data_IF_133120249393
#
_entry.id   IF_133120249393
#
_cell.length_a   1.000
_cell.length_b   1.000
_cell.length_c   1.000
_cell.angle_alpha   90.00
_cell.angle_beta   90.00
_cell.angle_gamma   90.00
#
_symmetry.space_group_name_H-M   'P 1'
#
loop_
_entity.id
_entity.type
_entity.pdbx_description
1 polymer ?
#
# COMPACT_ATOMS: atom_id res chain seq x y z
N UNK A 1 12.41 -13.43 -7.93
CA UNK A 1 12.05 -13.39 -9.16
C UNK A 1 12.52 -11.32 -9.82
N UNK A 2 12.89 -11.20 -8.68
CA UNK A 2 13.14 -9.33 -8.78
C UNK A 2 14.73 -9.34 -9.60
N UNK A 3 15.87 -10.32 -8.83
CA UNK A 3 17.16 -10.44 -9.62
C UNK A 3 17.16 -11.12 -10.88
N UNK A 4 16.15 -11.89 -11.56
CA UNK A 4 15.93 -12.17 -12.69
C UNK A 4 15.76 -11.12 -13.65
N UNK A 5 14.80 -10.66 -13.17
CA UNK A 5 13.67 -9.55 -14.11
C UNK A 5 15.24 -8.41 -14.62
N UNK A 6 16.17 -7.87 -13.40
CA UNK A 6 16.90 -7.00 -13.28
C UNK A 6 18.50 -8.02 -14.74
N UNK A 7 18.14 -8.96 -14.55
CA UNK A 7 19.50 -9.22 -15.43
C UNK A 7 18.96 -9.62 -17.13
N UNK A 8 17.61 -9.53 -17.19
CA UNK A 8 16.49 -9.45 -18.01
C UNK A 8 16.54 -8.17 -18.50
N UNK A 9 17.46 -6.94 -17.76
CA UNK A 9 17.01 -4.98 -18.02
C UNK A 9 15.79 -4.75 -18.05
N UNK A 10 14.83 -5.14 -17.40
CA UNK A 10 13.11 -5.07 -17.17
C UNK A 10 13.28 -4.13 -15.80
N UNK A 11 13.11 -3.26 -15.35
CA UNK A 11 12.75 -2.33 -14.60
C UNK A 11 11.45 -2.27 -14.25
N UNK A 12 10.74 -3.23 -14.21
CA UNK A 12 9.47 -2.73 -13.80
C UNK A 12 8.78 -2.55 -12.47
N UNK A 13 9.56 -3.32 -11.68
CA UNK A 13 9.19 -3.44 -10.20
C UNK A 13 10.28 -2.56 -9.35
N UNK A 14 11.58 -2.76 -9.91
CA UNK A 14 12.74 -1.92 -9.27
C UNK A 14 12.82 -0.82 -9.93
N UNK A 15 13.39 -0.10 -9.67
CA UNK A 15 14.01 1.59 -10.56
C UNK A 15 15.17 1.78 -11.25
N UNK A 16 15.08 1.77 -12.01
CA UNK A 16 16.77 1.52 -13.03
C UNK A 16 17.47 2.41 -12.26
N UNK A 17 18.69 1.53 -12.15
CA UNK A 17 19.87 2.21 -11.60
C UNK A 17 20.23 3.69 -12.38
N UNK A 18 20.16 4.35 -13.25
CA UNK A 18 20.40 5.66 -13.57
C UNK A 18 19.48 7.02 -13.11
N UNK A 19 18.53 6.26 -12.03
CA UNK A 19 18.24 7.11 -11.26
C UNK A 19 18.59 7.57 -9.87
N UNK A 20 19.98 7.14 -9.82
CA UNK A 20 21.13 6.57 -8.54
C UNK A 20 22.52 7.64 -9.23
N UNK A 21 23.13 7.64 -7.94
CA UNK A 21 24.64 8.90 -8.45
C UNK A 21 25.40 7.04 -8.02
N UNK A 22 25.99 6.35 -8.71
CA UNK A 22 27.08 5.95 -7.99
C UNK A 22 27.86 5.03 -7.24
N UNK A 23 28.08 6.70 -6.52
CA UNK A 23 28.93 6.66 -5.02
C UNK A 23 27.64 6.34 -4.09
N UNK A 24 26.51 6.39 -4.52
CA UNK A 24 25.27 6.34 -3.67
C UNK A 24 25.11 5.13 -3.40
N UNK A 25 24.84 4.44 -4.36
CA UNK A 25 24.85 2.92 -4.74
C UNK A 25 25.85 1.90 -3.66
N UNK A 26 27.03 2.66 -4.56
CA UNK A 26 28.43 1.77 -3.84
C UNK A 26 27.99 1.70 -2.20
N UNK A 27 27.80 3.01 -1.31
CA UNK A 27 28.03 3.33 0.08
C UNK A 27 26.30 2.16 0.73
N UNK A 28 25.39 2.61 -0.14
CA UNK A 28 24.31 1.96 0.58
C UNK A 28 24.24 0.40 0.41
N UNK A 29 24.87 -0.20 -0.44
CA UNK A 29 24.94 -1.64 -0.99
C UNK A 29 25.76 -2.13 0.13
N UNK A 30 26.72 -1.56 0.63
CA UNK A 30 27.79 -1.92 1.93
C UNK A 30 26.71 -2.10 3.45
N UNK A 31 25.53 -1.27 3.52
CA UNK A 31 24.90 -1.14 4.79
C UNK A 31 23.63 -1.85 5.08
N UNK A 32 23.54 -2.29 3.31
CA UNK A 32 22.38 -3.41 3.13
C UNK A 32 22.01 -4.75 4.46
N UNK A 33 22.95 -5.21 4.51
CA UNK A 33 23.27 -6.59 5.90
C UNK A 33 23.12 -5.64 7.12
N UNK A 34 23.33 -4.64 7.78
CA UNK A 34 23.33 -4.20 8.75
C UNK A 34 21.75 -3.88 8.89
N UNK A 35 21.13 -3.16 7.94
CA UNK A 35 19.87 -2.18 7.99
C UNK A 35 19.02 -3.97 7.92
N UNK A 36 19.27 -5.02 7.03
CA UNK A 36 18.26 -6.41 7.42
C UNK A 36 18.43 -6.59 8.74
N UNK A 37 19.55 -6.66 9.50
CA UNK A 37 19.31 -7.46 10.70
C UNK A 37 18.74 -6.53 11.51
N UNK A 38 18.89 -4.82 11.89
CA UNK A 38 18.13 -3.90 12.32
C UNK A 38 16.84 -3.99 12.51
N UNK A 39 16.23 -3.81 11.07
CA UNK A 39 14.79 -3.59 10.56
C UNK A 39 14.14 -4.68 10.93
N UNK A 40 14.85 -6.16 10.98
CA UNK A 40 14.24 -7.13 11.62
C UNK A 40 13.98 -7.33 13.03
N UNK A 41 14.73 -7.02 13.81
CA UNK A 41 14.84 -6.39 15.34
C UNK A 41 14.09 -5.81 15.69
N UNK A 42 14.11 -4.63 14.94
CA UNK A 42 13.22 -3.80 15.44
C UNK A 42 11.94 -3.44 14.93
N UNK A 43 11.53 -4.72 13.68
CA UNK A 43 10.17 -4.81 13.28
C UNK A 43 9.50 -6.16 14.55
N UNK A 44 10.44 -6.66 14.87
CA UNK A 44 10.18 -7.84 16.31
C UNK A 44 9.55 -6.78 17.14
N UNK A 45 10.74 -5.90 18.01
CA UNK A 45 10.45 -5.47 19.25
C UNK A 45 8.66 -4.72 18.90
N UNK A 46 8.47 -4.06 17.68
CA UNK A 46 7.42 -3.08 17.70
C UNK A 46 6.17 -4.43 17.32
N UNK A 47 6.24 -5.27 17.06
CA UNK A 47 5.07 -6.31 16.65
C UNK A 47 5.13 -6.85 17.93
N UNK A 48 5.75 -7.20 18.73
CA UNK A 48 5.78 -7.20 20.38
C UNK A 48 4.77 -6.30 20.97
N UNK A 49 5.26 -4.78 21.32
CA UNK A 49 4.38 -4.14 21.76
C UNK A 49 2.95 -3.80 21.40
N UNK A 50 2.95 -4.02 20.19
CA UNK A 50 2.06 -3.99 19.27
C UNK A 50 0.75 -4.96 19.61
N UNK A 51 0.99 -6.41 19.59
CA UNK A 51 0.24 -7.16 19.89
C UNK A 51 -0.21 -6.88 21.29
N UNK A 52 0.90 -6.62 22.60
CA UNK A 52 0.88 -6.44 23.91
C UNK A 52 -0.64 -5.09 23.89
N UNK A 53 -0.46 -3.98 23.39
CA UNK A 53 -1.57 -3.22 23.59
C UNK A 53 -2.86 -3.81 22.90
N UNK A 54 -2.77 -4.51 21.66
CA UNK A 54 -4.51 -4.75 21.02
C UNK A 54 -4.78 -5.65 21.86
N UNK A 55 -3.92 -6.68 22.83
CA UNK A 55 -4.21 -7.43 23.54
C UNK A 55 -5.00 -6.74 25.15
N UNK A 56 -4.33 -5.72 25.32
CA UNK A 56 -4.91 -5.19 26.68
C UNK A 56 -6.41 -3.99 26.24
N UNK A 57 -6.01 -3.22 25.00
CA UNK A 57 -7.47 -3.22 24.69
C UNK A 57 -8.71 -3.76 24.20
N UNK A 58 -8.08 -4.88 23.80
CA UNK A 58 -9.49 -5.59 23.91
C UNK A 58 -9.80 -6.08 25.10
N UNK A 59 -9.40 -6.25 26.26
CA UNK A 59 -9.43 -6.59 27.42
C UNK A 59 -10.30 -5.48 28.25
N UNK A 60 -9.88 -3.93 27.88
CA UNK A 60 -10.44 -2.81 28.38
C UNK A 60 -12.03 -2.95 27.75
N UNK A 61 -12.06 -2.85 26.28
CA UNK A 61 -13.04 -3.49 25.48
C UNK A 61 -13.79 -3.91 25.87
N UNK A 62 -13.69 -5.24 26.14
CA UNK A 62 -14.45 -6.60 26.88
C UNK A 62 -15.11 -5.84 28.42
N UNK A 63 -14.52 -5.66 28.86
CA UNK A 63 -15.41 -4.75 29.82
C UNK A 63 -16.53 -3.42 30.26
N UNK A 64 -16.49 -3.08 28.55
CA UNK A 64 -17.00 -2.05 28.37
C UNK A 64 -18.69 -2.24 26.81
N UNK A 65 -18.90 -3.85 27.23
CA UNK A 65 -19.58 -4.16 26.10
C UNK A 65 -20.77 -3.24 25.83
N UNK A 66 -21.12 -2.55 26.79
CA UNK A 66 -23.00 -1.76 26.53
C UNK A 66 -22.36 -0.32 25.55
N UNK A 67 -20.92 0.09 25.86
CA UNK A 67 -20.14 1.33 25.05
C UNK A 67 -20.32 0.82 23.52
N UNK A 68 -19.52 -0.31 22.95
CA UNK A 68 -19.43 -1.03 22.21
C UNK A 68 -21.09 -1.06 20.80
N UNK A 69 -22.15 -1.67 21.81
CA UNK A 69 -23.04 -2.26 21.06
C UNK A 69 -23.89 -0.80 20.52
N UNK A 70 -23.83 0.27 21.55
CA UNK A 70 -24.31 1.84 21.37
C UNK A 70 -23.44 2.32 19.55
N UNK A 71 -22.36 2.28 19.71
CA UNK A 71 -21.21 2.82 18.89
C UNK A 71 -21.08 1.85 17.57
N UNK A 72 -21.45 0.58 18.07
CA UNK A 72 -21.76 -0.54 16.70
C UNK A 72 -22.98 0.26 15.79
N UNK A 73 -24.12 0.20 16.53
CA UNK A 73 -25.28 0.34 16.36
C UNK A 73 -25.29 1.95 15.17
N UNK A 74 -24.28 2.66 15.57
CA UNK A 74 -24.24 3.96 14.41
C UNK A 74 -23.81 3.64 13.47
N UNK A 75 -22.12 2.78 13.65
CA UNK A 75 -21.35 2.56 12.69
C UNK A 75 -21.95 1.76 11.57
N UNK A 76 -22.66 0.81 11.82
CA UNK A 76 -22.67 -0.52 11.12
C UNK A 76 -23.96 0.03 10.15
N UNK A 77 -24.94 1.29 10.15
CA UNK A 77 -25.53 1.27 9.28
C UNK A 77 -24.93 2.31 8.17
N UNK A 78 -23.74 3.59 8.41
CA UNK A 78 -22.75 4.07 7.77
C UNK A 78 -22.51 3.57 6.57
N UNK A 79 -21.83 2.25 7.52
CA UNK A 79 -20.99 1.20 6.22
C UNK A 79 -21.86 0.40 5.26
N UNK A 80 -23.58 0.20 5.83
CA UNK A 80 -24.02 -0.48 5.03
C UNK A 80 -24.74 0.45 4.01
N UNK A 81 -24.84 1.71 4.24
CA UNK A 81 -25.31 2.59 2.94
C UNK A 81 -23.98 2.99 2.21
N UNK A 82 -22.59 2.86 2.73
CA UNK A 82 -21.46 2.87 1.94
C UNK A 82 -21.25 1.96 1.05
N UNK A 83 -21.37 0.82 1.26
CA UNK A 83 -21.48 -0.58 0.34
C UNK A 83 -22.44 -0.40 -0.62
N UNK A 84 -23.84 -0.58 -0.07
CA UNK A 84 -25.06 0.03 -1.05
C UNK A 84 -24.98 0.66 -2.22
N UNK A 85 -24.68 2.29 -1.69
CA UNK A 85 -24.21 2.95 -2.64
C UNK A 85 -23.22 2.95 -3.59
N UNK A 86 -21.84 2.35 -3.08
CA UNK A 86 -20.92 1.86 -3.84
C UNK A 86 -21.53 0.67 -5.09
N UNK A 87 -22.32 -0.21 -4.66
CA UNK A 87 -23.20 -1.21 -5.65
C UNK A 87 -23.57 -0.78 -6.44
N UNK A 88 -24.63 0.14 -6.27
CA UNK A 88 -25.67 0.93 -6.68
C UNK A 88 -24.89 1.62 -8.11
N UNK A 89 -23.73 2.32 -7.59
CA UNK A 89 -23.20 2.93 -9.06
C UNK A 89 -22.74 2.08 -9.75
N UNK A 90 -22.05 0.83 -9.71
CA UNK A 90 -21.36 -0.26 -9.78
C UNK A 90 -22.79 -0.64 -10.87
N UNK A 91 -23.80 -1.28 -10.37
CA UNK A 91 -24.60 -1.18 -11.70
C UNK A 91 -25.52 -0.54 -12.42
N UNK A 92 -25.25 0.59 -12.04
CA UNK A 92 -25.81 1.92 -12.95
C UNK A 92 -24.77 1.89 -13.86
N UNK A 93 -23.89 1.95 -13.92
CA UNK A 93 -22.74 2.27 -14.78
C UNK A 93 -22.53 1.11 -15.76
N UNK A 94 -23.11 -0.36 -15.37
CA UNK A 94 -23.45 -1.59 -15.73
C UNK A 94 -24.31 -1.89 -17.09
N UNK A 95 -25.59 -1.46 -15.81
CA UNK A 95 -26.63 -1.44 -16.71
C UNK A 95 -27.56 -0.41 -17.63
N UNK A 96 -27.01 0.80 -17.20
CA UNK A 96 -27.86 2.27 -17.72
C UNK A 96 -27.15 3.20 -18.75
N UNK A 97 -25.27 2.78 -18.37
CA UNK A 97 -24.86 4.32 -18.99
C UNK A 97 -23.97 3.74 -19.82
N UNK A 98 -23.16 2.20 -19.85
CA UNK A 98 -22.59 1.98 -20.84
C UNK A 98 -23.37 1.20 -22.10
N UNK A 99 -22.84 1.77 -23.22
CA UNK A 99 -23.73 1.50 -24.28
C UNK A 99 -22.84 0.48 -25.34
N UNK A 100 -21.32 0.21 -25.21
CA UNK A 100 -20.91 -0.72 -26.05
C UNK A 100 -19.25 -0.89 -25.31
N UNK A 101 -19.24 -1.73 -24.58
CA UNK A 101 -18.25 -2.61 -23.82
C UNK A 101 -16.98 -2.97 -24.68
N UNK A 102 -16.53 -2.78 -25.74
CA UNK A 102 -15.72 -3.57 -26.52
C UNK A 102 -15.25 -2.37 -27.55
N UNK A 103 -15.63 -0.73 -27.67
CA UNK A 103 -15.47 0.15 -28.23
C UNK A 103 -14.73 1.28 -27.18
N UNK A 104 -14.61 0.98 -26.15
CA UNK A 104 -14.10 2.22 -25.11
C UNK A 104 -15.13 2.55 -24.11
N UNK A 105 -14.60 3.75 -22.93
CA UNK A 105 -15.30 3.75 -21.88
C UNK A 105 -16.46 4.85 -22.29
N UNK A 106 -17.46 4.58 -22.90
CA UNK A 106 -18.39 5.66 -23.50
C UNK A 106 -19.56 5.04 -22.49
N UNK A 107 -20.20 6.56 -21.50
CA UNK A 107 -21.38 6.38 -20.69
C UNK A 107 -22.13 7.63 -21.31
N UNK A 108 -23.50 6.99 -21.66
CA UNK A 108 -24.20 7.61 -21.80
C UNK A 108 -24.71 8.88 -20.52
N UNK A 109 -24.97 9.83 -20.58
CA UNK A 109 -25.65 10.72 -19.31
C UNK A 109 -24.65 11.19 -18.21
N UNK A 110 -23.23 10.44 -18.26
CA UNK A 110 -22.37 10.64 -17.43
C UNK A 110 -22.49 11.94 -16.47
N UNK A 111 -22.91 12.87 -17.22
CA UNK A 111 -22.42 14.32 -16.04
C UNK A 111 -23.89 14.55 -15.54
N UNK A 112 -25.32 13.92 -15.85
CA UNK A 112 -26.35 13.99 -14.66
C UNK A 112 -26.06 13.08 -13.69
N UNK A 113 -24.97 11.78 -13.51
CA UNK A 113 -25.19 10.64 -13.08
C UNK A 113 -24.03 11.50 -11.58
N UNK A 114 -22.85 12.11 -12.42
CA UNK A 114 -22.13 12.65 -11.48
C UNK A 114 -22.76 13.57 -10.72
N UNK A 115 -23.80 14.56 -11.03
CA UNK A 115 -24.49 15.87 -10.47
C UNK A 115 -25.29 15.20 -9.49
N UNK A 116 -25.92 14.26 -9.14
CA UNK A 116 -27.22 13.50 -8.65
C UNK A 116 -26.30 12.75 -7.07
N UNK A 117 -25.48 12.48 -8.09
CA UNK A 117 -24.13 11.41 -6.60
C UNK A 117 -23.29 12.70 -5.87
N UNK A 118 -22.88 13.60 -6.58
CA UNK A 118 -21.71 14.20 -5.86
C UNK A 118 -21.98 14.80 -4.29
N UNK A 119 -23.58 14.81 -3.73
CA UNK A 119 -23.51 15.54 -2.33
C UNK A 119 -23.26 13.87 -1.23
N UNK A 120 -23.87 12.88 -1.88
CA UNK A 120 -23.31 11.98 -1.41
C UNK A 120 -21.76 11.11 -1.15
N UNK A 121 -21.32 11.25 -2.56
CA UNK A 121 -19.69 11.30 -2.59
C UNK A 121 -19.12 11.63 -1.63
N UNK A 122 -19.11 12.80 -1.18
CA UNK A 122 -18.91 14.03 0.06
C UNK A 122 -18.62 13.40 0.72
N UNK A 123 -19.73 12.77 1.24
CA UNK A 123 -19.78 11.88 2.90
C UNK A 123 -19.19 11.34 2.65
N UNK A 124 -19.05 9.96 2.12
CA UNK A 124 -18.40 9.17 1.46
C UNK A 124 -16.87 8.77 1.43
N UNK A 125 -16.88 9.83 0.68
CA UNK A 125 -14.96 10.32 0.65
C UNK A 125 -14.45 10.76 2.08
N UNK A 126 -15.31 11.18 2.79
CA UNK A 126 -14.64 11.14 4.46
C UNK A 126 -14.83 9.95 5.11
N UNK A 127 -15.70 9.39 4.76
CA UNK A 127 -15.68 7.73 5.47
C UNK A 127 -14.43 7.36 4.83
N UNK A 128 -13.93 7.09 3.34
CA UNK A 128 -13.52 6.17 2.48
C UNK A 128 -11.40 6.84 3.13
N UNK A 129 -11.56 8.25 3.18
CA UNK A 129 -9.96 9.12 3.84
C UNK A 129 -9.73 8.24 5.28
N UNK A 130 -10.58 8.08 5.86
CA UNK A 130 -10.78 7.01 7.44
C UNK A 130 -10.15 6.03 7.28
N UNK A 131 -10.82 4.71 6.20
CA UNK A 131 -10.52 3.64 5.73
C UNK A 131 -9.26 3.50 5.38
N UNK A 132 -8.74 4.39 4.11
CA UNK A 132 -7.55 4.75 3.79
C UNK A 132 -6.52 5.00 4.83
N UNK A 133 -6.25 5.67 5.88
CA UNK A 133 -4.84 5.69 6.74
C UNK A 133 -4.80 4.57 7.79
N UNK A 134 -6.54 4.09 8.01
CA UNK A 134 -6.78 2.87 8.67
C UNK A 134 -6.17 1.62 8.50
N UNK A 135 -5.98 1.17 6.93
CA UNK A 135 -5.47 0.40 6.09
C UNK A 135 -3.83 0.60 5.74
N UNK A 136 -3.84 1.97 5.40
CA UNK A 136 -2.11 2.19 5.46
C UNK A 136 -1.29 2.13 6.69
N UNK A 137 -1.79 2.54 7.96
CA UNK A 137 -1.50 2.21 9.03
C UNK A 137 -1.55 0.73 9.38
N UNK A 138 -1.95 -0.15 9.04
CA UNK A 138 -1.98 -1.85 9.31
C UNK A 138 -0.83 -2.32 8.57
N UNK A 139 -1.49 -1.88 7.14
CA UNK A 139 -0.03 -2.38 6.26
C UNK A 139 1.45 -2.09 6.17
N UNK A 140 1.81 -0.69 6.82
CA UNK A 140 2.91 -0.38 7.17
C UNK A 140 3.34 -0.97 8.28
N UNK A 141 2.90 -0.95 8.94
CA UNK A 141 3.37 -1.74 10.15
C UNK A 141 3.59 -2.91 10.45
N UNK A 142 2.85 -3.83 9.43
CA UNK A 142 3.27 -5.40 8.90
C UNK A 142 4.34 -5.12 8.20
N UNK A 143 4.49 -4.80 7.57
CA UNK A 143 5.85 -4.22 6.06
C UNK A 143 6.97 -4.09 6.93
N UNK A 144 6.64 -3.27 8.08
CA UNK A 144 8.14 -2.57 8.80
C UNK A 144 9.14 -3.70 8.47
N UNK A 145 9.31 -4.43 8.47
CA UNK A 145 10.85 -4.88 8.92
C UNK A 145 11.59 -5.76 7.60
N UNK A 146 10.49 -5.67 6.52
CA UNK A 146 10.56 -6.11 5.29
C UNK A 146 11.41 -4.76 4.49
N UNK A 147 12.92 -4.77 3.69
CA UNK A 147 13.21 -3.48 3.01
C UNK A 147 13.18 -3.60 1.34
N UNK A 148 12.28 -4.87 1.03
CA UNK A 148 11.58 -5.67 -0.33
C UNK A 148 10.92 -4.18 -0.86
N UNK A 149 9.90 -3.44 0.21
CA UNK A 149 9.08 -2.63 -0.80
C UNK A 149 9.18 -1.19 0.29
N UNK A 150 9.03 -0.18 -0.26
CA UNK A 150 9.12 1.02 0.15
C UNK A 150 7.60 1.55 0.96
N UNK A 151 8.24 2.20 1.96
CA UNK A 151 6.75 2.60 2.52
C UNK A 151 6.28 4.15 1.81
N UNK A 152 6.69 4.42 1.21
CA UNK A 152 6.88 5.82 0.57
C UNK A 152 6.29 5.76 -0.93
N UNK A 153 5.44 5.72 -1.07
CA UNK A 153 4.78 5.86 -2.71
C UNK A 153 5.97 6.27 -3.74
N UNK A 154 5.66 5.41 -5.35
CA UNK A 154 6.61 5.95 -5.88
C UNK A 154 8.01 7.04 -5.92
N UNK A 155 6.96 7.78 -6.06
CA UNK A 155 7.94 9.42 -6.35
C UNK A 155 8.90 9.52 -5.37
N UNK A 156 8.57 8.65 -3.91
CA UNK A 156 9.50 9.50 -2.64
C UNK A 156 10.21 8.36 -2.29
N UNK A 157 10.67 6.94 -3.13
CA UNK A 157 10.76 5.89 -2.78
C UNK A 157 12.40 5.93 -2.39
N UNK A 158 13.18 6.91 -3.03
CA UNK A 158 14.61 7.51 -2.75
C UNK A 158 14.88 8.07 -1.68
N UNK A 159 13.83 8.26 -0.68
CA UNK A 159 13.85 9.21 0.74
C UNK A 159 13.75 7.46 1.95
N UNK A 160 13.48 6.67 1.32
CA UNK A 160 13.51 4.80 2.44
C UNK A 160 15.07 4.64 2.28
N UNK A 161 15.46 5.28 3.32
CA UNK A 161 17.06 4.18 2.99
C UNK A 161 17.18 2.82 3.15
N UNK A 162 16.13 2.27 4.06
CA UNK A 162 16.05 0.66 3.96
C UNK A 162 15.68 0.16 2.67
N UNK A 163 14.89 0.54 1.80
CA UNK A 163 14.73 0.50 0.42
C UNK A 163 15.67 0.66 -0.40
N UNK A 164 16.44 1.94 -0.31
CA UNK A 164 17.64 2.19 -1.23
C UNK A 164 18.76 1.38 -0.80
N UNK A 165 19.11 0.85 0.25
CA UNK A 165 20.43 -0.05 0.09
C UNK A 165 19.60 -1.66 0.18
N UNK A 166 19.13 -1.97 0.00
CA UNK A 166 18.14 -2.95 -0.69
C UNK A 166 18.21 -2.71 -1.93
N UNK A 167 17.66 -2.18 -2.87
CA UNK A 167 18.14 -1.50 -4.46
C UNK A 167 19.35 -1.83 -4.63
N UNK A 168 20.27 -0.70 -3.27
CA UNK A 168 21.43 -0.31 -4.67
C UNK A 168 22.65 -2.16 -4.13
N UNK A 169 22.05 -2.76 -3.36
CA UNK A 169 22.92 -4.04 -2.88
C UNK A 169 22.03 -5.18 -3.97
N UNK A 170 21.27 -4.83 -4.84
CA UNK A 170 20.54 -5.68 -5.68
C UNK A 170 21.59 -5.38 -7.33
N UNK A 171 21.63 -4.14 -7.57
CA UNK A 171 22.29 -3.48 -8.09
C UNK A 171 23.26 -4.24 -8.43
N UNK A 172 24.52 -3.89 -7.39
CA UNK A 172 25.56 -4.56 -7.34
C UNK A 172 25.89 -5.90 -7.43
N UNK A 173 24.76 -6.50 -6.85
CA UNK A 173 24.80 -7.83 -7.06
C UNK A 173 24.82 -8.58 -8.80
N UNK A 174 24.07 -8.19 -9.02
CA UNK A 174 23.75 -8.10 -10.52
C UNK A 174 24.91 -7.63 -11.31
N UNK A 175 25.42 -6.65 -11.33
CA UNK A 175 26.77 -6.23 -12.27
C UNK A 175 27.83 -6.99 -11.89
N UNK A 176 28.16 -7.98 -10.56
CA UNK A 176 29.09 -8.84 -10.58
C UNK A 176 28.80 -10.16 -10.74
N UNK A 177 27.69 -10.86 -10.61
CA UNK A 177 27.54 -11.81 -10.64
C UNK A 177 26.72 -12.01 -11.57
N UNK A 178 26.66 -10.96 -12.79
CA UNK A 178 26.02 -11.77 -14.06
C UNK A 178 25.93 -12.95 -14.79
N UNK A 179 25.43 -13.90 -15.06
CA UNK A 179 25.84 -15.26 -15.46
C UNK A 179 26.52 -14.73 -16.66
N UNK A 180 26.26 -14.29 -17.66
CA UNK A 180 26.30 -14.09 -19.12
C UNK A 180 27.68 -13.15 -19.52
N UNK A 181 28.34 -12.52 -18.48
CA UNK A 181 29.26 -11.63 -18.27
C UNK A 181 30.55 -12.61 -17.99
N UNK A 182 30.45 -13.35 -17.20
CA UNK A 182 31.89 -14.51 -16.14
C UNK A 182 31.51 -15.58 -16.87
N UNK A 183 31.10 -16.15 -17.75
CA UNK A 183 30.83 -17.61 -18.87
C UNK A 183 31.45 -16.82 -20.32
#
# INVERSE_FOLDING_TARGET
KFKKDLYLGKNLEIPSIKYFEPNSIASNSVHYSGFLVGYLAWGFVICFHLILLITIAIKIVSLQIRHIEIILTIIVPILIIYFLKMFSIKLMGKFLFIQKPDEGLILKNYTILIYFSFFADCFLGIASCIIRLIKTIILNTIFMARLDYSFLGKPLEKFDTGFAAYISYLHMEVNHTHPIKLG
#
